data_IF_221781282388
#
_entry.id   IF_221781282388
#
_cell.length_a   1.000
_cell.length_b   1.000
_cell.length_c   1.000
_cell.angle_alpha   90.00
_cell.angle_beta   90.00
_cell.angle_gamma   90.00
#
_symmetry.space_group_name_H-M   'P 1'
#
loop_
_entity.id
_entity.type
_entity.pdbx_description
1 polymer ?
#
# COMPACT_ATOMS: atom_id res chain seq x y z
N UNK A 1 -17.89 3.47 -8.46
CA UNK A 1 -17.09 2.10 -7.75
C UNK A 1 -15.92 3.18 -8.05
N UNK A 2 -15.02 3.12 -6.97
CA UNK A 2 -13.88 3.70 -7.06
C UNK A 2 -12.78 2.24 -6.34
N UNK A 3 -11.30 2.22 -7.01
CA UNK A 3 -10.55 1.45 -6.73
C UNK A 3 -9.09 2.28 -5.85
N UNK A 4 -8.76 1.75 -4.77
CA UNK A 4 -7.25 1.66 -4.49
C UNK A 4 -6.09 0.61 -4.08
N UNK A 5 -5.00 1.74 -4.74
CA UNK A 5 -4.27 0.16 -4.82
C UNK A 5 -3.02 0.68 -4.33
N UNK A 6 -2.23 -0.22 -3.70
CA UNK A 6 -1.19 0.63 -2.43
C UNK A 6 -0.33 -0.44 -2.19
N UNK A 7 1.18 -0.30 -2.18
CA UNK A 7 2.22 -0.92 -2.34
C UNK A 7 3.45 -0.17 -1.12
N UNK A 8 3.95 -1.37 -1.10
CA UNK A 8 5.65 -1.05 0.16
C UNK A 8 6.22 -0.22 -0.72
N UNK A 9 7.17 0.81 -0.13
CA UNK A 9 8.26 1.55 -0.98
C UNK A 9 9.42 0.73 -0.26
N UNK A 10 10.20 0.70 -1.43
CA UNK A 10 11.79 -0.10 -1.51
C UNK A 10 11.78 -1.21 -0.52
N UNK A 11 10.74 -1.68 -0.66
CA UNK A 11 10.66 -3.67 -0.50
C UNK A 11 11.74 -3.94 -1.15
N UNK A 12 11.89 -4.34 -2.70
CA UNK A 12 12.59 -5.01 -3.17
C UNK A 12 14.03 -4.81 -2.69
N UNK A 13 14.11 -3.87 -2.97
CA UNK A 13 15.69 -3.34 -2.38
C UNK A 13 15.87 -3.65 -0.66
N UNK A 14 15.11 -3.59 -0.31
CA UNK A 14 15.51 -4.00 1.60
C UNK A 14 15.96 -5.39 1.66
N UNK A 15 14.94 -6.16 0.79
CA UNK A 15 14.82 -7.89 0.61
C UNK A 15 16.14 -7.82 0.14
N UNK A 16 16.80 -7.55 -1.17
CA UNK A 16 17.87 -7.47 -1.84
C UNK A 16 19.25 -7.25 -0.81
N UNK A 17 19.39 -6.73 0.28
CA UNK A 17 20.11 -6.01 0.98
C UNK A 17 20.44 -7.27 1.82
N UNK A 18 19.23 -7.62 2.20
CA UNK A 18 19.04 -8.65 3.32
C UNK A 18 19.96 -10.34 2.42
N UNK A 19 19.52 -10.71 1.49
CA UNK A 19 20.71 -11.43 0.26
C UNK A 19 21.89 -11.75 0.51
N UNK A 20 22.10 -10.24 -0.31
CA UNK A 20 23.29 -9.80 -0.35
C UNK A 20 24.49 -9.70 0.67
N UNK A 21 23.70 -9.62 1.86
CA UNK A 21 24.63 -9.88 3.00
C UNK A 21 24.10 -11.26 3.99
N UNK A 22 23.78 -12.20 3.55
CA UNK A 22 23.29 -13.49 4.13
C UNK A 22 22.68 -13.17 5.25
N UNK A 23 21.73 -11.80 5.60
CA UNK A 23 20.65 -11.95 6.97
C UNK A 23 19.88 -12.74 6.63
N UNK A 24 19.56 -13.48 6.93
CA UNK A 24 18.44 -14.84 7.15
C UNK A 24 17.87 -14.27 8.20
N UNK A 25 18.00 -13.37 9.17
CA UNK A 25 17.41 -13.43 10.05
C UNK A 25 16.31 -12.13 9.96
N UNK A 26 16.72 -10.90 9.77
CA UNK A 26 16.36 -10.13 8.81
C UNK A 26 15.48 -10.01 8.00
N UNK A 27 15.59 -10.91 6.78
CA UNK A 27 14.71 -11.73 5.78
C UNK A 27 13.86 -12.32 6.29
N UNK A 28 13.64 -13.04 7.48
CA UNK A 28 12.64 -13.42 7.87
C UNK A 28 11.58 -12.59 8.97
N UNK A 29 12.37 -11.38 9.27
CA UNK A 29 11.69 -10.63 9.94
C UNK A 29 11.12 -9.33 9.38
N UNK A 30 11.51 -9.12 7.90
CA UNK A 30 11.07 -8.28 7.23
C UNK A 30 9.80 -8.96 6.63
N UNK A 31 9.62 -10.14 6.38
CA UNK A 31 8.63 -10.44 5.65
C UNK A 31 7.52 -10.71 6.61
N UNK A 32 7.45 -10.98 7.55
CA UNK A 32 6.58 -10.90 8.45
C UNK A 32 5.94 -9.83 9.02
N UNK A 33 6.64 -9.13 9.28
CA UNK A 33 6.69 -7.61 8.97
C UNK A 33 5.62 -6.33 8.08
N UNK A 34 5.98 -6.82 6.63
CA UNK A 34 5.06 -6.70 5.65
C UNK A 34 3.97 -7.11 5.54
N UNK A 35 3.70 -8.37 5.90
CA UNK A 35 2.46 -9.52 5.89
C UNK A 35 1.71 -8.51 6.60
N UNK A 36 2.09 -8.76 8.37
CA UNK A 36 1.11 -7.84 9.08
C UNK A 36 0.60 -6.30 8.74
N UNK A 37 1.35 -5.53 7.88
CA UNK A 37 1.38 -4.44 7.60
C UNK A 37 0.13 -4.26 6.55
N UNK A 38 0.13 -5.19 5.76
CA UNK A 38 -0.89 -5.61 4.87
C UNK A 38 -2.26 -5.84 5.48
N UNK A 39 -1.77 -6.59 5.94
CA UNK A 39 -3.32 -6.99 6.72
C UNK A 39 -3.60 -5.99 7.52
N UNK A 40 -3.08 -5.53 8.38
CA UNK A 40 -3.83 -4.04 9.00
C UNK A 40 -3.87 -2.90 7.78
N UNK A 41 -3.35 -2.62 7.07
CA UNK A 41 -4.02 -1.88 5.74
C UNK A 41 -5.32 -2.42 5.47
N UNK A 42 -5.78 -3.36 4.80
CA UNK A 42 -6.80 -4.84 4.79
C UNK A 42 -7.72 -4.29 5.48
N UNK A 43 -7.50 -4.69 6.82
CA UNK A 43 -8.43 -4.24 7.64
C UNK A 43 -8.79 -2.67 7.58
N UNK A 44 -8.36 -2.22 7.74
CA UNK A 44 -8.34 -0.66 7.87
C UNK A 44 -9.30 -0.80 6.04
N UNK A 45 -9.11 -0.89 5.33
CA UNK A 45 -10.35 -0.41 3.94
C UNK A 45 -11.03 -1.25 4.70
N UNK A 46 -11.41 -2.37 5.15
CA UNK A 46 -12.87 -3.06 5.42
C UNK A 46 -13.30 -2.52 6.17
N UNK A 47 -12.80 -1.86 7.45
CA UNK A 47 -13.59 -0.76 8.30
C UNK A 47 -14.07 0.45 7.56
N UNK A 48 -13.43 0.72 6.73
CA UNK A 48 -14.08 2.03 5.74
C UNK A 48 -14.75 1.66 4.84
N UNK A 49 -15.91 0.48 4.70
CA UNK A 49 -16.55 -0.11 3.19
C UNK A 49 -15.64 -0.55 2.39
N UNK A 50 -14.64 -1.01 2.54
CA UNK A 50 -13.95 -1.41 1.04
C UNK A 50 -14.15 -3.47 0.81
N UNK A 51 -14.47 -3.55 -0.41
CA UNK A 51 -13.86 -4.79 -0.32
C UNK A 51 -12.41 -5.35 -1.14
N UNK A 52 -11.79 -6.22 -0.49
CA UNK A 52 -10.54 -6.70 -0.49
C UNK A 52 -10.45 -6.96 -2.14
N UNK A 53 -9.62 -6.61 -3.10
CA UNK A 53 -9.63 -7.85 -3.96
C UNK A 53 -7.98 -8.12 -4.18
N UNK A 54 -7.16 -7.85 -3.43
CA UNK A 54 -5.69 -8.54 -3.24
C UNK A 54 -4.90 -8.13 -1.89
N UNK A 55 -4.55 -8.80 -1.48
CA UNK A 55 -3.77 -8.40 -0.41
C UNK A 55 -2.65 -9.52 -0.36
N UNK A 56 -1.37 -9.24 -0.79
CA UNK A 56 -0.03 -10.21 -0.45
C UNK A 56 0.93 -9.42 -0.27
N UNK A 57 1.86 -9.97 0.39
CA UNK A 57 3.26 -9.66 0.30
C UNK A 57 3.09 -8.04 0.88
N UNK A 58 3.67 -6.72 0.31
CA UNK A 58 3.46 -5.93 0.50
C UNK A 58 2.35 -4.82 -0.34
N UNK A 59 0.99 -5.14 -0.84
CA UNK A 59 0.64 -4.65 -1.80
C UNK A 59 -1.30 -5.19 -1.53
N UNK A 60 -1.99 -4.08 -1.59
CA UNK A 60 -3.22 -4.34 -1.04
C UNK A 60 -4.17 -3.25 -2.28
N UNK A 61 -5.08 -4.13 -2.29
CA UNK A 61 -6.24 -3.46 -3.80
C UNK A 61 -7.86 -3.71 -2.78
N UNK A 62 -8.41 -2.57 -2.82
CA UNK A 62 -9.77 -2.49 -2.09
C UNK A 62 -10.35 -1.82 -3.54
N UNK A 63 -11.61 -2.23 -3.16
CA UNK A 63 -12.91 -1.59 -3.96
C UNK A 63 -14.04 -0.86 -3.15
N UNK A 64 -14.38 0.38 -3.35
CA UNK A 64 -15.57 0.49 -2.49
C UNK A 64 -16.19 1.30 -3.22
N UNK A 65 -17.64 1.25 -3.46
CA UNK A 65 -18.84 2.12 -3.91
C UNK A 65 -19.46 3.03 -3.59
N UNK A 66 -18.75 3.63 -2.07
CA UNK A 66 -18.82 4.48 -1.58
C UNK A 66 -18.05 5.81 -1.82
N UNK A 67 -18.71 7.33 -1.43
CA UNK A 67 -17.45 8.09 -1.54
C UNK A 67 -16.53 7.70 -0.18
N UNK A 68 -15.13 8.03 -0.42
CA UNK A 68 -14.23 8.05 0.70
C UNK A 68 -13.34 9.70 0.42
N UNK A 69 -12.97 9.41 1.75
CA UNK A 69 -11.76 10.41 2.27
C UNK A 69 -10.16 9.96 1.56
N UNK A 70 -9.88 9.85 0.35
CA UNK A 70 -8.63 9.32 0.05
C UNK A 70 -7.18 10.16 0.90
N UNK A 71 -6.98 11.07 0.89
CA UNK A 71 -5.99 11.64 1.94
C UNK A 71 -6.18 11.35 3.41
N UNK A 72 -7.22 11.30 3.92
CA UNK A 72 -7.48 11.14 5.11
C UNK A 72 -7.44 9.74 5.79
N UNK A 73 -7.57 8.84 4.27
CA UNK A 73 -7.59 7.32 5.20
C UNK A 73 -5.75 6.69 4.46
N UNK A 74 -5.10 7.68 3.82
CA UNK A 74 -3.91 7.66 3.41
C UNK A 74 -2.87 8.37 4.22
N UNK A 75 -3.52 9.16 5.45
CA UNK A 75 -2.57 9.39 6.82
C UNK A 75 -2.98 8.59 7.78
N UNK A 76 -4.14 8.11 7.61
CA UNK A 76 -5.00 6.59 8.31
C UNK A 76 -3.78 5.54 8.43
N UNK A 77 -3.43 5.20 6.75
CA UNK A 77 -2.66 4.32 6.58
C UNK A 77 -1.16 4.37 6.95
N UNK A 78 -0.12 5.82 7.11
CA UNK A 78 0.72 5.99 7.52
C UNK A 78 0.90 6.02 9.08
N UNK A 79 -0.04 6.15 9.22
CA UNK A 79 0.41 6.46 10.95
C UNK A 79 -0.22 4.65 11.75
N UNK A 80 0.04 3.41 10.66
CA UNK A 80 -0.32 2.51 11.19
C UNK A 80 0.53 2.25 12.29
N UNK A 81 0.88 1.90 13.57
CA UNK A 81 2.23 1.21 14.45
C UNK A 81 3.20 0.58 14.16
N UNK A 82 3.10 0.02 12.39
CA UNK A 82 4.01 -1.52 12.47
C UNK A 82 4.48 -0.83 10.83
N UNK A 83 4.66 0.42 10.78
CA UNK A 83 5.31 1.12 9.26
C UNK A 83 6.64 1.05 9.47
N UNK A 84 7.98 0.58 9.59
CA UNK A 84 9.15 0.49 9.11
C UNK A 84 9.22 0.61 7.74
N UNK A 85 7.84 0.72 7.03
CA UNK A 85 8.21 1.32 5.61
C UNK A 85 6.97 2.05 5.32
N UNK A 86 7.12 3.06 4.69
CA UNK A 86 6.78 4.17 4.07
C UNK A 86 5.62 3.34 2.56
N UNK A 87 4.49 3.93 2.72
CA UNK A 87 3.34 3.25 1.70
C UNK A 87 3.37 4.02 1.08
N UNK A 88 3.13 3.98 -0.42
CA UNK A 88 2.84 4.51 -1.76
C UNK A 88 1.21 3.80 -2.03
N UNK A 89 0.11 4.78 -2.55
CA UNK A 89 -1.21 4.64 -3.05
C UNK A 89 -1.46 5.06 -4.25
N UNK A 90 -2.58 4.51 -4.67
CA UNK A 90 -3.19 5.06 -6.08
C UNK A 90 -4.39 4.88 -6.08
N UNK A 91 -5.21 5.72 -6.21
CA UNK A 91 -6.99 5.57 -6.24
C UNK A 91 -7.32 6.08 -7.77
N UNK A 92 -8.24 5.49 -8.16
CA UNK A 92 -8.60 5.39 -9.41
C UNK A 92 -10.32 5.23 -9.95
N UNK A 93 -10.32 5.20 -10.98
CA UNK A 93 -12.37 4.45 -11.26
C UNK A 93 -12.18 3.09 -12.09
N UNK A 94 -10.92 3.05 -12.07
CA UNK A 94 -10.91 1.48 -12.48
C UNK A 94 -9.17 0.63 -12.02
N UNK A 95 -9.52 -0.72 -11.62
CA UNK A 95 -7.67 -1.51 -11.75
C UNK A 95 -6.79 -0.32 -12.47
N UNK A 96 -7.15 -0.25 -13.62
CA UNK A 96 -5.75 0.38 -14.38
C UNK A 96 -5.75 2.16 -14.21
N UNK A 97 -6.21 2.93 -13.67
CA UNK A 97 -5.69 3.86 -13.42
C UNK A 97 -5.71 4.33 -11.69
N UNK A 98 -6.23 3.41 -11.23
CA UNK A 98 -5.51 2.75 -9.36
C UNK A 98 -4.05 2.99 -9.68
N UNK A 99 -3.93 1.89 -10.42
CA UNK A 99 -2.09 1.24 -10.62
C UNK A 99 -0.97 2.76 -11.27
N UNK A 100 -2.31 3.19 -12.68
CA UNK A 100 -1.34 3.99 -13.07
C UNK A 100 -0.74 5.26 -11.87
N UNK A 101 -1.60 5.55 -11.18
CA UNK A 101 -2.06 6.39 -10.18
C UNK A 101 -0.64 6.22 -8.65
N UNK A 102 -0.88 4.70 -8.77
CA UNK A 102 0.08 4.22 -8.21
C UNK A 102 1.76 4.55 -8.34
N UNK A 103 1.76 4.26 -10.08
CA UNK A 103 3.04 4.02 -10.32
C UNK A 103 4.34 5.93 -10.86
N UNK A 104 2.77 6.60 -10.53
CA UNK A 104 3.06 8.15 -10.57
C UNK A 104 3.65 8.30 -9.01
N UNK A 105 2.40 7.83 -8.15
CA UNK A 105 3.12 8.30 -6.82
C UNK A 105 4.26 7.87 -6.21
N UNK A 106 4.74 6.51 -7.09
CA UNK A 106 6.15 5.77 -6.43
C UNK A 106 6.97 6.44 -7.33
N UNK A 107 7.04 7.04 -8.24
CA UNK A 107 7.99 7.48 -9.51
C UNK A 107 8.21 9.14 -9.03
N UNK A 108 7.47 9.58 -8.35
CA UNK A 108 7.08 10.96 -8.03
C UNK A 108 8.39 11.11 -6.27
N UNK A 109 8.46 10.48 -5.93
CA UNK A 109 9.23 10.69 -4.50
C UNK A 109 8.57 9.27 -3.82
N UNK A 110 7.39 8.72 -3.40
CA UNK A 110 6.99 7.64 -2.69
C UNK A 110 6.12 7.95 -2.04
N UNK A 111 5.92 7.25 -0.50
CA UNK A 111 5.51 7.86 0.76
C UNK A 111 4.09 9.07 0.38
N UNK A 112 3.45 8.69 -0.76
CA UNK A 112 2.27 9.41 -1.08
C UNK A 112 1.12 8.68 -1.90
N UNK A 113 0.03 9.34 -1.66
CA UNK A 113 -1.17 9.07 -2.43
C UNK A 113 -1.34 9.99 -3.69
N UNK A 114 -1.43 9.25 -4.92
CA UNK A 114 -2.07 10.18 -5.71
C UNK A 114 -3.39 9.60 -6.42
N UNK A 115 -4.20 10.55 -6.50
CA UNK A 115 -5.47 10.13 -6.89
C UNK A 115 -6.55 10.84 -8.21
N UNK A 116 -6.61 9.97 -9.25
CA UNK A 116 -6.48 10.53 -10.33
C UNK A 116 -8.51 10.42 -10.61
N UNK A 117 -9.36 10.34 -9.19
CA UNK A 117 -10.62 10.56 -9.48
C UNK A 117 -10.98 11.88 -8.92
N UNK A 118 -10.25 12.97 -8.42
CA UNK A 118 -10.00 14.19 -8.38
C UNK A 118 -9.75 14.87 -9.51
N UNK A 119 -10.82 15.52 -10.59
CA UNK A 119 -9.89 16.77 -11.50
C UNK A 119 -10.17 17.56 -11.30
#
# INVERSE_FOLDING_TARGET
>A
MKYITIDGDDVGRKITSFYLNNDEENLYQVSASLVNAADQIAQLLIENGFEIVFCAADGVVGKSGNCFDSARLFERIQGLPSNTFTFSAGVGSSLKEAYVALLDAKSSGKNKLCDYTIK
#
